data_IF_862175271212
#
_entry.id   IF_862175271212
#
_cell.length_a   1.000
_cell.length_b   1.000
_cell.length_c   1.000
_cell.angle_alpha   90.00
_cell.angle_beta   90.00
_cell.angle_gamma   90.00
#
_symmetry.space_group_name_H-M   'P 1'
#
loop_
_entity.id
_entity.type
_entity.pdbx_description
1 polymer ?
#
# COMPACT_ATOMS: atom_id res chain seq x y z
N UNK A 1 -22.05 -15.61 2.59
CA UNK A 1 -20.78 -15.06 1.92
C UNK A 1 -19.33 -15.60 2.21
N UNK A 2 -18.98 -16.62 2.17
CA UNK A 2 -17.42 -17.17 2.76
C UNK A 2 -16.67 -16.29 2.51
N UNK A 3 -16.03 -15.02 3.32
CA UNK A 3 -14.77 -14.60 2.80
C UNK A 3 -13.08 -14.51 2.67
N UNK A 4 -12.66 -13.64 2.03
CA UNK A 4 -11.25 -14.31 1.60
C UNK A 4 -10.46 -15.09 2.53
N UNK A 5 -10.67 -14.15 3.72
CA UNK A 5 -10.19 -14.59 5.36
C UNK A 5 -10.60 -16.07 5.34
N UNK A 6 -11.13 -16.63 5.37
CA UNK A 6 -11.39 -17.97 5.35
C UNK A 6 -11.41 -18.85 4.83
N UNK A 7 -11.52 -18.63 3.89
CA UNK A 7 -10.41 -19.60 2.54
C UNK A 7 -8.92 -19.81 2.78
N UNK A 8 -8.28 -18.62 3.11
CA UNK A 8 -6.98 -19.02 4.01
C UNK A 8 -7.04 -19.67 5.28
N UNK A 9 -7.83 -20.16 6.34
CA UNK A 9 -7.54 -20.91 7.41
C UNK A 9 -7.95 -22.17 7.58
N UNK A 10 -9.02 -22.55 5.92
CA UNK A 10 -9.20 -24.12 5.83
C UNK A 10 -8.63 -24.95 5.29
N UNK A 11 -6.80 -24.81 4.89
CA UNK A 11 -6.23 -25.02 4.12
C UNK A 11 -4.87 -25.03 5.43
N UNK A 12 -5.37 -24.98 6.52
CA UNK A 12 -4.24 -25.42 8.21
C UNK A 12 -4.34 -26.17 8.99
N UNK A 13 -6.10 -26.83 8.81
CA UNK A 13 -6.70 -27.65 9.99
C UNK A 13 -6.29 -29.20 9.02
N UNK A 14 -5.29 -29.28 9.15
CA UNK A 14 -4.97 -30.59 9.30
C UNK A 14 -4.30 -31.47 10.37
N UNK A 15 -5.02 -31.22 11.88
CA UNK A 15 -4.81 -32.25 12.59
C UNK A 15 -6.08 -32.98 12.84
N UNK A 16 -5.07 -34.48 12.51
CA UNK A 16 -5.47 -36.09 13.24
C UNK A 16 -6.80 -35.89 13.32
N UNK A 17 -6.73 -36.71 12.01
CA UNK A 17 -7.83 -38.29 11.44
C UNK A 17 -7.04 -39.43 12.36
N UNK A 18 -8.24 -40.12 13.01
CA UNK A 18 -7.77 -41.38 12.99
C UNK A 18 -7.66 -42.70 12.18
N UNK A 19 -6.87 -43.24 12.92
CA UNK A 19 -6.15 -44.52 12.11
C UNK A 19 -7.03 -45.23 11.04
N UNK A 20 -7.32 -44.94 9.74
CA UNK A 20 -8.27 -45.68 9.31
C UNK A 20 -8.90 -45.40 8.30
N UNK A 21 -8.84 -44.30 8.03
CA UNK A 21 -8.88 -43.42 6.66
C UNK A 21 -8.21 -43.04 5.71
N UNK A 22 -7.61 -44.30 4.60
CA UNK A 22 -6.87 -42.96 3.51
C UNK A 22 -7.65 -42.74 2.66
N UNK A 23 -7.27 -41.25 3.35
CA UNK A 23 -7.43 -39.91 2.25
C UNK A 23 -6.58 -40.06 1.11
N UNK A 24 -6.95 -40.31 0.17
CA UNK A 24 -5.71 -40.14 -1.22
C UNK A 24 -6.44 -38.73 -1.50
N UNK A 25 -4.86 -38.38 -1.22
CA UNK A 25 -4.31 -37.40 -1.22
C UNK A 25 -3.97 -37.35 -3.01
N UNK A 26 -4.70 -37.08 -3.79
CA UNK A 26 -3.88 -36.96 -5.48
C UNK A 26 -3.35 -35.44 -5.22
N UNK A 27 -1.97 -36.40 -5.33
CA UNK A 27 -0.62 -35.37 -5.71
C UNK A 27 -0.69 -35.22 -7.04
N UNK A 28 -0.88 -33.59 -7.37
CA UNK A 28 -1.10 -33.25 -8.73
C UNK A 28 0.52 -33.54 -9.27
N UNK A 29 0.44 -34.51 -10.39
CA UNK A 29 1.79 -35.05 -10.93
C UNK A 29 2.67 -33.62 -11.32
N UNK A 30 3.56 -33.80 -11.40
CA UNK A 30 4.36 -32.68 -11.79
C UNK A 30 4.46 -32.26 -13.29
N UNK A 31 3.98 -33.03 -14.00
CA UNK A 31 3.57 -33.09 -15.03
C UNK A 31 2.50 -32.09 -15.96
N UNK A 32 1.71 -31.97 -14.87
CA UNK A 32 0.40 -31.29 -14.93
C UNK A 32 0.63 -29.82 -14.13
N UNK A 33 1.78 -29.25 -13.93
CA UNK A 33 2.55 -28.18 -13.24
C UNK A 33 2.30 -27.45 -14.91
N UNK A 34 1.39 -26.13 -14.68
CA UNK A 34 2.09 -25.07 -16.19
C UNK A 34 3.29 -24.90 -16.33
N UNK A 35 3.88 -25.09 -17.14
CA UNK A 35 5.57 -24.28 -17.76
C UNK A 35 5.62 -23.13 -17.38
N UNK A 36 6.16 -22.50 -16.34
CA UNK A 36 5.95 -20.72 -16.02
C UNK A 36 7.32 -20.65 -16.85
N UNK A 37 7.37 -19.31 -17.37
CA UNK A 37 7.91 -18.28 -17.95
C UNK A 37 8.84 -17.61 -16.95
N UNK A 38 8.73 -17.54 -16.14
CA UNK A 38 9.56 -16.27 -15.03
C UNK A 38 8.96 -17.59 -13.54
N UNK A 39 10.42 -17.28 -12.52
CA UNK A 39 9.90 -17.26 -10.97
C UNK A 39 10.64 -16.57 -10.09
N UNK A 40 10.13 -15.65 -8.84
CA UNK A 40 9.95 -14.92 -8.03
C UNK A 40 9.63 -15.24 -7.14
N UNK A 41 10.25 -14.19 -5.88
CA UNK A 41 10.17 -14.66 -4.45
C UNK A 41 8.30 -13.69 -4.28
N UNK A 42 8.47 -12.98 -4.57
CA UNK A 42 7.08 -12.02 -4.22
C UNK A 42 6.74 -11.52 -6.14
N UNK A 43 5.30 -12.03 -6.63
CA UNK A 43 4.51 -11.08 -7.34
C UNK A 43 3.99 -10.39 -6.84
N UNK A 44 4.23 -8.83 -7.31
CA UNK A 44 2.99 -7.41 -7.46
C UNK A 44 1.98 -7.60 -8.33
N UNK A 45 0.65 -7.64 -8.24
CA UNK A 45 -0.53 -7.16 -9.46
C UNK A 45 -0.92 -6.12 -9.49
N UNK A 46 -0.40 -5.15 -10.53
CA UNK A 46 -0.62 -3.68 -10.44
C UNK A 46 0.33 -3.00 -10.05
N UNK A 47 0.82 -1.74 -11.19
CA UNK A 47 1.91 -1.14 -10.92
C UNK A 47 1.51 0.77 -10.41
N UNK A 48 0.77 0.40 -9.36
CA UNK A 48 -0.01 1.89 -8.94
C UNK A 48 1.06 2.05 -7.87
N UNK A 49 0.64 3.01 -6.66
CA UNK A 49 1.17 3.44 -6.03
C UNK A 49 1.53 2.30 -4.92
N UNK A 50 0.45 1.88 -4.28
CA UNK A 50 0.41 0.23 -3.60
C UNK A 50 1.54 -0.74 -3.90
N UNK A 51 1.65 -0.83 -5.21
CA UNK A 51 2.45 -1.99 -6.18
C UNK A 51 4.05 -1.45 -6.44
N UNK A 52 3.99 -0.51 -6.19
CA UNK A 52 5.36 0.26 -6.27
C UNK A 52 6.03 0.21 -4.80
N UNK A 53 5.15 0.64 -3.59
CA UNK A 53 5.83 0.23 -2.64
C UNK A 53 6.09 -1.10 -1.70
N UNK A 54 4.71 -1.94 -2.47
CA UNK A 54 5.13 -2.66 -1.54
C UNK A 54 6.23 -3.81 -2.30
N UNK A 55 6.64 -3.59 -3.88
CA UNK A 55 7.95 -3.91 -4.36
C UNK A 55 9.27 -3.31 -4.00
N UNK A 56 9.27 -2.29 -3.41
CA UNK A 56 10.13 -1.69 -2.80
C UNK A 56 10.36 -2.04 -1.68
N UNK A 57 9.50 -1.99 -0.69
CA UNK A 57 9.78 -3.42 0.25
C UNK A 57 10.18 -4.44 0.22
N UNK A 58 9.78 -5.12 -0.67
CA UNK A 58 10.38 -6.71 -1.08
C UNK A 58 11.50 -6.73 -1.35
N UNK A 59 11.94 -5.73 -2.31
CA UNK A 59 13.32 -5.51 -2.76
C UNK A 59 14.33 -5.47 -1.60
N UNK A 60 13.99 -4.46 -0.85
CA UNK A 60 15.00 -3.69 0.47
C UNK A 60 14.82 -5.65 1.18
N UNK A 61 13.80 -6.13 1.55
CA UNK A 61 14.21 -7.25 2.16
C UNK A 61 14.78 -8.42 1.82
N UNK A 62 15.25 -8.07 0.82
CA UNK A 62 15.66 -9.02 0.10
C UNK A 62 15.75 -9.91 -0.99
N UNK A 63 13.97 -9.72 -1.49
CA UNK A 63 13.27 -10.73 -2.22
C UNK A 63 13.84 -10.86 -4.10
N UNK A 64 13.57 -11.29 -4.63
CA UNK A 64 13.27 -11.29 -6.08
C UNK A 64 11.99 -10.41 -6.58
N UNK A 65 11.38 -9.74 -6.92
CA UNK A 65 10.28 -9.38 -6.96
C UNK A 65 9.69 -9.06 -8.56
N UNK A 66 8.69 -9.39 -8.97
CA UNK A 66 8.36 -9.20 -10.18
C UNK A 66 6.72 -8.21 -10.25
N UNK A 67 6.64 -7.39 -10.89
CA UNK A 67 5.15 -6.06 -11.06
C UNK A 67 4.87 -7.20 -12.18
N UNK A 68 3.44 -7.31 -12.08
CA UNK A 68 2.68 -7.43 -13.44
C UNK A 68 1.57 -6.51 -13.46
N UNK A 69 1.63 -5.22 -14.71
CA UNK A 69 0.57 -4.47 -14.56
C UNK A 69 0.20 -4.60 -16.05
N UNK A 70 -1.16 -4.63 -16.10
CA UNK A 70 -2.02 -4.65 -17.26
C UNK A 70 -2.23 -3.47 -18.53
N UNK A 71 -1.46 -2.20 -17.98
CA UNK A 71 -1.64 -1.25 -19.08
C UNK A 71 0.01 -1.00 -19.51
N UNK A 72 -0.07 -0.55 -20.43
CA UNK A 72 1.13 -0.41 -21.15
C UNK A 72 2.70 0.71 -20.27
N UNK A 73 1.51 1.26 -19.39
CA UNK A 73 2.49 2.24 -18.33
C UNK A 73 2.00 1.83 -16.61
N UNK A 74 3.02 2.04 -15.87
CA UNK A 74 2.83 1.78 -14.64
C UNK A 74 2.25 3.39 -13.87
N UNK A 75 1.99 3.54 -12.56
CA UNK A 75 1.17 4.93 -11.91
C UNK A 75 -0.03 4.80 -11.61
N UNK A 76 -1.02 4.37 -12.61
CA UNK A 76 -2.67 3.95 -11.79
C UNK A 76 -2.98 5.20 -11.72
N UNK A 77 -3.84 5.57 -10.01
CA UNK A 77 -4.55 6.61 -9.82
C UNK A 77 -3.45 7.64 -9.64
N UNK A 78 -2.18 7.20 -9.45
CA UNK A 78 -1.04 8.32 -8.55
C UNK A 78 -0.27 9.52 -9.80
N UNK A 79 -0.14 8.56 -10.81
CA UNK A 79 0.35 9.36 -12.01
C UNK A 79 -0.55 10.82 -12.31
N UNK A 80 -1.62 10.70 -12.04
CA UNK A 80 -3.13 11.13 -12.75
C UNK A 80 -3.71 12.26 -11.03
N UNK A 81 -3.22 11.54 -10.23
CA UNK A 81 -3.28 12.78 -9.22
C UNK A 81 -2.63 14.10 -9.29
N UNK A 82 -2.56 15.21 -8.36
CA UNK A 82 -2.19 15.93 -7.56
C UNK A 82 -0.43 15.84 -7.25
N UNK A 83 -0.51 14.85 -6.77
CA UNK A 83 0.89 14.21 -5.89
C UNK A 83 1.00 14.71 -4.64
N UNK A 84 -0.13 15.30 -3.87
CA UNK A 84 0.22 15.37 -2.80
C UNK A 84 -0.29 14.41 -1.81
N UNK A 85 0.82 14.55 -0.67
CA UNK A 85 0.26 13.76 0.21
C UNK A 85 0.33 14.46 1.66
N UNK A 86 -0.51 13.57 2.77
CA UNK A 86 -0.59 14.23 3.98
C UNK A 86 0.77 13.76 5.06
N UNK A 87 0.82 14.56 5.45
CA UNK A 87 2.15 14.96 6.68
C UNK A 87 1.53 15.17 8.15
N UNK A 88 0.53 14.57 9.00
CA UNK A 88 0.04 15.51 9.95
C UNK A 88 1.33 15.60 11.18
N UNK A 89 1.12 16.57 12.02
CA UNK A 89 1.56 17.13 12.87
C UNK A 89 2.22 16.72 14.05
N UNK A 90 0.65 15.16 14.61
CA UNK A 90 0.83 14.59 16.00
C UNK A 90 -0.39 13.50 15.58
N UNK A 91 0.07 12.32 16.04
CA UNK A 91 -0.98 11.35 15.59
C UNK A 91 -2.13 11.59 16.52
N UNK A 92 -2.85 12.18 18.00
CA UNK A 92 -3.68 12.55 18.41
C UNK A 92 -4.81 13.08 17.13
N UNK A 93 -4.46 14.11 17.36
CA UNK A 93 -4.91 15.23 16.45
C UNK A 93 -5.55 14.38 15.02
N UNK A 94 -4.76 13.52 14.57
CA UNK A 94 -4.97 13.28 13.27
C UNK A 94 -5.78 12.21 13.17
N UNK A 95 -5.67 11.05 14.16
CA UNK A 95 -6.67 10.25 15.04
C UNK A 95 -8.07 10.90 15.01
N UNK A 96 -8.54 12.23 15.49
CA UNK A 96 -9.76 12.62 15.98
C UNK A 96 -10.26 13.19 14.69
N UNK A 97 -9.06 13.41 13.22
CA UNK A 97 -9.43 14.45 12.42
C UNK A 97 -10.32 13.24 11.34
N UNK A 98 -9.53 11.98 11.54
CA UNK A 98 -10.30 10.79 10.68
C UNK A 98 -11.28 10.11 11.17
N UNK A 99 -11.32 9.88 12.32
CA UNK A 99 -12.45 9.81 13.31
C UNK A 99 -13.67 10.44 12.47
N UNK A 100 -13.70 11.50 12.48
CA UNK A 100 -14.73 12.60 12.65
C UNK A 100 -15.20 12.42 10.52
N UNK A 101 -13.99 12.25 9.98
CA UNK A 101 -14.64 12.09 8.88
C UNK A 101 -14.96 10.79 8.22
N UNK A 102 -14.54 9.85 8.99
CA UNK A 102 -15.32 8.67 9.13
C UNK A 102 -17.03 8.69 9.46
N UNK A 103 -17.12 9.26 10.31
CA UNK A 103 -18.77 9.51 11.24
C UNK A 103 -19.23 10.53 10.10
N UNK A 104 -18.63 11.51 9.37
CA UNK A 104 -19.34 11.95 8.12
C UNK A 104 -19.88 11.95 6.78
N UNK A 105 -18.48 10.85 6.92
CA UNK A 105 -19.48 10.08 5.82
C UNK A 105 -20.24 8.78 5.67
N UNK A 106 -20.73 8.05 7.20
CA UNK A 106 -21.61 7.24 7.57
C UNK A 106 -20.88 5.95 7.05
N UNK A 107 -18.90 5.83 7.35
CA UNK A 107 -18.28 5.02 7.31
C UNK A 107 -18.17 4.09 7.97
N UNK A 108 -17.91 2.84 8.07
CA UNK A 108 -17.47 1.83 9.12
C UNK A 108 -15.77 1.80 8.76
N UNK A 109 -15.19 2.04 9.98
CA UNK A 109 -13.49 1.85 10.00
C UNK A 109 -12.97 0.61 11.26
N UNK A 110 -11.90 0.33 10.93
CA UNK A 110 -11.34 -0.41 11.77
C UNK A 110 -10.39 0.47 12.67
N UNK A 111 -10.51 0.06 14.32
CA UNK A 111 -9.78 1.49 14.99
C UNK A 111 -8.51 0.85 15.20
N UNK A 112 -7.94 -0.32 14.93
CA UNK A 112 -6.44 -1.46 14.91
C UNK A 112 -5.82 -0.44 13.90
N UNK A 113 -6.72 -0.25 12.73
CA UNK A 113 -6.11 -0.04 10.98
C UNK A 113 -5.66 1.35 11.41
N UNK A 114 -7.30 2.34 11.86
CA UNK A 114 -6.94 3.74 11.97
C UNK A 114 -5.81 4.26 12.35
N UNK A 115 -5.51 3.13 13.84
CA UNK A 115 -4.52 3.57 14.73
C UNK A 115 -3.12 3.65 14.30
N UNK A 116 -2.69 2.26 13.35
CA UNK A 116 -1.81 2.02 12.72
C UNK A 116 -1.14 3.27 11.61
N UNK A 117 -2.65 3.57 10.76
CA UNK A 117 -2.70 4.75 9.85
C UNK A 117 -2.19 5.99 10.24
N UNK A 118 -2.50 6.31 11.18
CA UNK A 118 -1.76 7.82 11.74
C UNK A 118 -0.85 7.96 12.17
N UNK A 119 -0.36 6.67 12.87
CA UNK A 119 0.95 6.50 13.33
C UNK A 119 2.06 6.51 11.97
N UNK A 120 1.62 5.44 10.81
CA UNK A 120 2.43 5.39 9.78
C UNK A 120 2.77 6.86 9.05
N UNK A 121 1.78 7.72 9.23
CA UNK A 121 1.37 8.84 7.87
C UNK A 121 2.34 9.53 8.81
N UNK A 122 2.11 9.57 10.13
CA UNK A 122 4.31 10.79 11.08
C UNK A 122 4.99 10.83 10.23
N UNK A 123 5.20 9.57 9.50
CA UNK A 123 6.75 8.64 8.88
C UNK A 123 6.72 9.08 7.20
N UNK A 124 5.90 8.97 7.12
CA UNK A 124 5.39 9.32 5.89
C UNK A 124 6.21 10.63 4.84
N UNK A 125 6.71 11.81 4.99
CA UNK A 125 7.36 12.53 4.74
C UNK A 125 8.90 12.07 4.76
N UNK A 126 10.02 11.58 5.49
CA UNK A 126 10.70 10.85 5.72
C UNK A 126 11.06 10.06 4.69
N UNK A 127 9.76 9.23 4.77
CA UNK A 127 9.83 7.81 3.49
C UNK A 127 10.22 8.56 2.72
N UNK A 128 9.23 9.31 2.05
CA UNK A 128 9.33 9.61 0.44
C UNK A 128 10.54 10.69 0.25
N UNK A 129 11.27 11.55 1.30
CA UNK A 129 12.80 12.03 1.02
C UNK A 129 13.27 11.02 0.71
N UNK A 130 13.44 10.23 1.58
CA UNK A 130 14.76 9.05 1.68
C UNK A 130 14.59 8.39 0.64
N UNK A 131 13.17 8.23 -0.36
CA UNK A 131 13.43 7.70 -1.85
C UNK A 131 13.88 8.68 -2.88
N UNK A 132 13.94 10.36 -2.74
CA UNK A 132 14.05 11.20 -3.74
C UNK A 132 14.65 12.22 -2.23
N UNK A 133 16.48 11.80 -2.07
CA UNK A 133 17.06 12.93 -1.64
C UNK A 133 17.52 14.45 -2.07
N UNK A 134 17.48 13.96 -3.48
CA UNK A 134 17.50 15.44 -4.71
C UNK A 134 16.49 16.58 -4.28
N UNK A 135 15.03 15.84 -3.92
CA UNK A 135 13.78 16.58 -3.83
C UNK A 135 13.81 17.29 -2.29
N UNK A 136 12.70 18.18 -2.60
CA UNK A 136 12.55 19.23 -1.37
C UNK A 136 10.86 19.17 -1.12
N UNK A 137 10.62 18.30 0.02
CA UNK A 137 9.14 18.41 1.07
C UNK A 137 8.45 20.01 1.12
N UNK A 138 7.41 20.68 0.48
CA UNK A 138 6.67 21.49 0.33
C UNK A 138 5.51 21.56 0.66
N UNK A 139 4.59 22.52 1.21
CA UNK A 139 3.55 22.91 2.09
C UNK A 139 2.88 22.81 0.59
N UNK A 140 1.96 22.43 0.65
CA UNK A 140 0.64 22.16 -0.92
C UNK A 140 -0.72 22.58 -1.00
N UNK A 141 -1.15 22.93 0.71
CA UNK A 141 -1.97 23.52 0.93
C UNK A 141 -2.63 22.90 2.16
N UNK A 142 -3.85 23.02 2.91
CA UNK A 142 -4.49 22.42 3.85
C UNK A 142 -5.59 21.59 3.70
N UNK A 143 -5.96 21.01 4.89
CA UNK A 143 -7.50 19.74 4.87
C UNK A 143 -8.77 20.33 4.62
N UNK A 144 -8.56 19.76 3.71
CA UNK A 144 -10.49 20.12 3.38
C UNK A 144 -11.25 19.46 4.71
N UNK A 145 -12.34 20.35 5.14
CA UNK A 145 -13.26 20.11 6.02
C UNK A 145 -11.94 20.95 7.75
N UNK A 146 -12.12 21.68 7.55
CA UNK A 146 -11.36 22.71 8.49
C UNK A 146 -11.56 22.90 9.62
N UNK A 147 -13.33 22.47 9.77
CA UNK A 147 -13.63 22.73 10.51
C UNK A 147 -13.89 21.16 11.77
N UNK A 148 -13.36 20.56 11.11
CA UNK A 148 -13.63 19.22 11.73
C UNK A 148 -12.14 19.31 12.88
N UNK A 149 -12.54 18.30 14.08
CA UNK A 149 -11.82 18.41 15.10
C UNK A 149 -10.51 18.06 14.54
N UNK A 150 -9.30 18.18 15.31
CA UNK A 150 -7.76 18.03 14.39
C UNK A 150 -7.71 18.43 12.75
N UNK A 151 -8.48 18.86 12.28
CA UNK A 151 -8.02 19.82 11.10
C UNK A 151 -6.65 20.24 11.20
N UNK A 152 -6.56 21.22 11.79
CA UNK A 152 -5.34 22.23 12.14
C UNK A 152 -3.67 21.23 11.67
N UNK A 153 -4.11 19.74 12.32
CA UNK A 153 -2.73 18.98 12.38
C UNK A 153 -2.48 19.02 11.26
N UNK A 154 -2.90 18.33 10.22
CA UNK A 154 -3.33 18.24 8.61
C UNK A 154 -2.47 19.31 7.68
N UNK A 155 -1.05 18.65 7.46
CA UNK A 155 -0.86 19.65 6.27
C UNK A 155 -0.77 18.49 5.23
N UNK A 156 -1.00 19.25 3.96
CA UNK A 156 -0.91 18.61 2.52
C UNK A 156 0.99 19.13 2.47
N UNK A 157 1.33 17.89 1.73
CA UNK A 157 2.89 18.19 1.18
C UNK A 157 2.64 17.63 0.32
N UNK A 158 3.52 18.41 -1.18
CA UNK A 158 4.14 17.44 -2.45
C UNK A 158 5.88 17.37 -2.74
N UNK A 159 6.08 16.66 -3.29
CA UNK A 159 7.62 16.85 -3.34
C UNK A 159 7.95 17.64 -4.34
N UNK A 160 9.19 18.42 -4.54
CA UNK A 160 9.61 19.75 -5.34
C UNK A 160 11.09 19.36 -5.76
N UNK A 161 11.45 20.05 -6.74
CA UNK A 161 12.75 19.37 -7.36
C UNK A 161 12.74 17.74 -7.59
N UNK A 162 12.25 17.29 -8.06
CA UNK A 162 12.50 16.13 -8.52
C UNK A 162 11.96 15.92 -10.08
N UNK A 163 12.42 15.21 -10.68
CA UNK A 163 12.23 14.54 -12.50
C UNK A 163 10.65 14.67 -12.38
N UNK A 164 9.75 14.91 -13.63
CA UNK A 164 8.37 14.51 -14.09
C UNK A 164 7.81 15.52 -14.44
N UNK A 165 6.51 15.43 -15.20
CA UNK A 165 5.81 16.72 -15.70
C UNK A 165 5.08 17.24 -14.48
N UNK A 166 4.26 17.25 -13.77
CA UNK A 166 3.62 17.68 -12.41
C UNK A 166 2.92 16.70 -11.84
N UNK A 167 2.82 17.28 -10.53
CA UNK A 167 1.60 16.38 -9.85
C UNK A 167 2.11 14.89 -9.65
N UNK A 168 1.36 14.41 -9.56
CA UNK A 168 1.00 12.72 -9.60
C UNK A 168 2.17 11.98 -10.44
N UNK A 169 2.57 12.56 -11.99
CA UNK A 169 3.66 11.75 -11.90
C UNK A 169 5.13 11.84 -11.47
N UNK A 170 5.00 13.12 -10.92
CA UNK A 170 5.99 13.76 -10.21
C UNK A 170 6.90 12.78 -8.73
N UNK A 171 5.28 12.27 -8.17
CA UNK A 171 5.19 11.27 -7.05
C UNK A 171 5.26 10.10 -7.91
N UNK A 172 4.64 9.63 -8.34
CA UNK A 172 5.25 7.85 -9.24
C UNK A 172 6.52 8.35 -9.43
N UNK A 173 6.94 8.95 -10.28
CA UNK A 173 7.99 8.85 -10.81
C UNK A 173 9.45 8.44 -9.56
N UNK A 174 9.02 9.26 -8.12
CA UNK A 174 10.10 8.83 -7.11
C UNK A 174 9.80 7.48 -7.00
N UNK A 175 8.38 6.72 -6.78
CA UNK A 175 8.69 5.12 -6.36
C UNK A 175 8.72 4.56 -7.72
N UNK A 176 8.97 4.50 -9.20
CA UNK A 176 9.64 4.20 -10.47
C UNK A 176 11.22 3.76 -10.11
N UNK A 177 11.61 5.11 -9.70
CA UNK A 177 13.21 4.82 -9.73
C UNK A 177 13.58 3.94 -8.26
N UNK A 178 12.93 4.19 -7.75
CA UNK A 178 13.29 2.75 -6.25
C UNK A 178 12.97 1.94 -6.08
N UNK A 179 12.43 1.11 -7.28
CA UNK A 179 11.83 -0.17 -8.02
C UNK A 179 12.67 -0.63 -8.78
#
# INVERSE_FOLDING_TARGET
MTTRRNLLKSSLSLAAAPVGMSVAIEVAHAEDMPKWNNETGVLVLGYGNAGSNAAIAAADAGAKVLILEKTPAGGGNVSVSSGGFVVPTNKEDYYNFQKALYELSRSEWDKDLLDLFCEESLHLGDYVSSLAPEGKIGAYGHAGYQNLPGADCVNKMSMRNVPGAKGGDRLFGIFDRAV
#
